data_IF_168710439479
#
_entry.id   IF_168710439479
#
_cell.length_a   1.000
_cell.length_b   1.000
_cell.length_c   1.000
_cell.angle_alpha   90.00
_cell.angle_beta   90.00
_cell.angle_gamma   90.00
#
_symmetry.space_group_name_H-M   'P 1'
#
loop_
_entity.id
_entity.type
_entity.pdbx_description
1 polymer ?
#
# COMPACT_ATOMS: atom_id res chain seq x y z
N UNK A 1 -31.41 26.31 44.94
CA UNK A 1 -31.54 24.99 44.52
C UNK A 1 -32.24 25.29 42.97
N UNK A 2 -31.88 24.88 41.39
CA UNK A 2 -30.68 23.81 41.43
C UNK A 2 -29.75 24.67 40.13
N UNK A 3 -28.98 25.07 40.02
CA UNK A 3 -27.62 25.14 39.05
C UNK A 3 -28.49 24.05 37.87
N UNK A 4 -28.54 24.98 36.42
CA UNK A 4 -28.25 24.59 35.03
C UNK A 4 -27.20 25.32 34.38
N UNK A 5 -26.04 25.09 35.23
CA UNK A 5 -25.12 26.33 34.11
C UNK A 5 -25.09 25.48 32.65
N UNK A 6 -24.79 26.27 31.62
CA UNK A 6 -25.49 25.90 30.30
C UNK A 6 -23.86 25.78 29.92
N UNK A 7 -23.83 23.92 29.69
CA UNK A 7 -22.36 23.54 29.34
C UNK A 7 -22.68 24.11 27.57
N UNK A 8 -22.08 24.95 27.24
CA UNK A 8 -21.70 24.99 25.90
C UNK A 8 -20.51 23.71 25.30
N UNK A 9 -21.37 22.86 25.32
CA UNK A 9 -20.99 21.92 23.78
C UNK A 9 -20.32 22.34 23.25
N UNK A 10 -18.90 22.37 22.93
CA UNK A 10 -18.22 22.95 22.38
C UNK A 10 -17.55 21.35 21.51
N UNK A 11 -18.37 21.49 20.13
CA UNK A 11 -18.47 20.15 19.57
C UNK A 11 -16.69 20.95 18.74
N UNK A 12 -15.74 20.08 19.32
CA UNK A 12 -14.49 20.18 18.52
C UNK A 12 -14.17 18.99 17.57
N UNK A 13 -15.00 20.01 16.53
CA UNK A 13 -14.79 19.50 15.01
C UNK A 13 -13.03 19.11 14.97
N UNK A 14 -12.67 17.70 14.72
CA UNK A 14 -11.25 17.72 14.54
C UNK A 14 -11.56 17.13 12.90
N UNK A 15 -10.99 18.34 11.82
CA UNK A 15 -11.35 17.86 11.00
C UNK A 15 -9.60 17.65 10.72
N UNK A 16 -9.39 16.73 10.81
CA UNK A 16 -7.80 15.80 10.64
C UNK A 16 -7.87 15.13 9.38
N UNK A 17 -7.83 16.14 8.21
CA UNK A 17 -7.99 15.60 6.67
C UNK A 17 -6.36 15.51 6.30
N UNK A 18 -5.69 14.39 6.08
CA UNK A 18 -4.52 13.96 5.60
C UNK A 18 -4.23 14.34 3.98
N UNK A 19 -3.76 15.83 4.34
CA UNK A 19 -3.51 16.78 3.45
C UNK A 19 -2.67 16.17 2.29
N UNK A 20 -1.95 15.74 2.45
CA UNK A 20 -0.57 14.80 1.57
C UNK A 20 -1.15 13.99 0.86
N UNK A 21 -1.84 12.91 0.77
CA UNK A 21 -2.08 12.56 -0.29
C UNK A 21 -2.61 12.47 -1.67
N UNK A 22 -1.73 11.75 -2.49
CA UNK A 22 -2.47 12.33 -3.98
C UNK A 22 -2.72 10.84 -4.61
N UNK A 23 -2.31 9.54 -3.97
CA UNK A 23 -3.42 8.64 -4.58
C UNK A 23 -3.26 7.85 -3.19
N UNK A 24 -4.39 6.77 -3.72
CA UNK A 24 -4.71 5.92 -2.59
C UNK A 24 -5.60 4.35 -3.05
N UNK A 25 -5.08 3.38 -3.26
CA UNK A 25 -6.27 2.42 -3.83
C UNK A 25 -5.60 1.14 -3.08
N UNK A 26 -6.59 0.34 -2.93
CA UNK A 26 -6.65 -1.15 -2.46
C UNK A 26 -7.67 -2.13 -3.89
N UNK A 27 -6.46 -3.38 -3.95
CA UNK A 27 -6.58 -4.70 -4.29
C UNK A 27 -7.25 -5.34 -3.87
N UNK A 28 -8.78 -6.03 -3.46
CA UNK A 28 -9.00 -7.39 -1.99
C UNK A 28 -8.98 -8.31 -3.06
N UNK A 29 -8.41 -9.85 -2.85
CA UNK A 29 -8.18 -10.57 -3.40
C UNK A 29 -9.60 -11.40 -2.47
N UNK A 30 -10.34 -12.12 -3.89
CA UNK A 30 -11.82 -12.65 -3.27
C UNK A 30 -11.77 -14.12 -2.53
N UNK A 31 -10.48 -15.07 -3.14
CA UNK A 31 -10.22 -16.22 -2.25
C UNK A 31 -8.97 -15.79 -1.85
N UNK A 32 -8.21 -15.48 -0.73
CA UNK A 32 -6.69 -15.05 -0.46
C UNK A 32 -5.61 -15.61 -0.52
N UNK A 33 -5.74 -15.82 -1.98
CA UNK A 33 -4.91 -16.36 -2.96
C UNK A 33 -4.71 -15.14 -3.83
N UNK A 34 -3.12 -15.38 -4.08
CA UNK A 34 -3.07 -14.13 -5.09
C UNK A 34 -2.10 -15.13 -6.63
N UNK A 35 -2.95 -15.23 -7.27
CA UNK A 35 -2.15 -16.67 -8.91
C UNK A 35 -1.06 -15.56 -9.46
N UNK A 36 0.06 -16.28 -9.72
CA UNK A 36 1.07 -16.01 -10.79
C UNK A 36 0.52 -14.87 -12.21
N UNK A 37 -0.47 -15.54 -12.46
CA UNK A 37 -1.12 -14.85 -13.84
C UNK A 37 -1.81 -13.59 -13.76
N UNK A 38 -2.26 -13.41 -11.74
CA UNK A 38 -3.03 -11.80 -11.82
C UNK A 38 -2.06 -10.68 -11.58
N UNK A 39 -2.50 -9.90 -12.01
CA UNK A 39 -1.67 -8.49 -11.96
C UNK A 39 -2.70 -7.78 -11.45
N UNK A 40 -2.39 -6.88 -10.42
CA UNK A 40 -3.16 -5.89 -9.53
C UNK A 40 -2.76 -4.54 -10.77
N UNK A 41 -3.70 -3.89 -11.07
CA UNK A 41 -3.13 -2.81 -11.85
C UNK A 41 -3.72 -1.73 -10.91
N UNK A 42 -3.03 -0.17 -10.93
CA UNK A 42 -3.85 0.65 -10.57
C UNK A 42 -3.09 1.96 -11.63
N UNK A 43 -4.28 2.32 -11.77
CA UNK A 43 -4.23 3.53 -12.80
C UNK A 43 -4.28 4.50 -12.19
N UNK A 44 -3.52 5.66 -12.61
CA UNK A 44 -2.70 6.90 -11.70
C UNK A 44 -3.37 8.20 -12.83
N UNK A 45 -4.00 8.70 -12.12
CA UNK A 45 -4.50 10.08 -12.56
C UNK A 45 -4.27 11.21 -11.73
N UNK A 46 -3.25 12.24 -12.04
CA UNK A 46 -2.86 13.76 -10.90
C UNK A 46 -1.12 14.05 -11.85
N UNK A 47 -1.27 15.18 -11.89
CA UNK A 47 0.36 15.40 -11.64
C UNK A 47 0.73 16.26 -10.19
N UNK A 48 1.83 16.30 -10.06
CA UNK A 48 2.36 16.67 -9.05
C UNK A 48 3.71 17.61 -9.38
N UNK A 49 4.04 18.71 -8.82
CA UNK A 49 5.65 19.29 -8.86
C UNK A 49 6.48 18.49 -7.52
N UNK A 50 5.97 17.86 -6.76
CA UNK A 50 6.14 18.17 -5.32
C UNK A 50 7.29 16.79 -5.10
N UNK A 51 8.18 16.57 -4.19
CA UNK A 51 8.04 15.37 -4.00
C UNK A 51 7.25 14.41 -3.20
N UNK A 52 7.14 13.10 -3.63
CA UNK A 52 6.65 12.42 -3.44
C UNK A 52 7.02 10.62 -2.88
N UNK A 53 6.00 10.40 -1.83
CA UNK A 53 6.85 8.92 -1.39
C UNK A 53 5.60 7.76 -1.65
N UNK A 54 6.04 6.60 -2.07
CA UNK A 54 5.51 5.73 -2.71
C UNK A 54 5.29 4.33 -1.70
N UNK A 55 4.28 4.27 -0.88
CA UNK A 55 3.85 3.03 0.26
C UNK A 55 2.98 2.13 -0.54
N UNK A 56 3.74 0.74 -0.28
CA UNK A 56 3.30 -0.38 -0.62
C UNK A 56 2.14 -0.63 0.46
N UNK A 57 0.94 -0.95 0.90
CA UNK A 57 0.13 -1.95 1.67
C UNK A 57 0.28 -3.27 1.46
N UNK A 58 0.46 -4.28 2.18
CA UNK A 58 0.05 -5.83 1.92
C UNK A 58 -0.94 -5.90 3.31
N UNK A 59 -1.97 -6.69 2.97
CA UNK A 59 -2.70 -7.33 3.77
C UNK A 59 -2.51 -8.74 3.95
N UNK A 60 -2.12 -9.06 4.72
CA UNK A 60 -2.14 -10.77 4.89
C UNK A 60 -2.07 -11.21 6.44
N UNK A 61 -2.40 -12.83 6.23
CA UNK A 61 -2.63 -14.09 7.44
C UNK A 61 -1.57 -14.48 8.20
N UNK A 62 -2.01 -15.11 8.64
CA UNK A 62 -1.09 -16.40 9.49
C UNK A 62 -0.42 -17.28 8.42
N UNK A 63 -1.67 -17.51 7.72
CA UNK A 63 -1.75 -18.62 6.41
C UNK A 63 -0.69 -18.36 5.12
N UNK A 64 -0.49 -17.26 5.11
CA UNK A 64 1.30 -16.76 4.28
C UNK A 64 2.16 -17.74 4.87
N UNK A 65 2.78 -18.73 3.98
CA UNK A 65 3.67 -19.87 5.01
C UNK A 65 4.89 -18.98 4.60
N UNK A 66 5.64 -17.81 4.33
CA UNK A 66 6.69 -17.43 3.74
C UNK A 66 7.32 -16.09 4.70
N UNK A 67 8.10 -15.56 5.51
CA UNK A 67 8.92 -15.10 5.92
C UNK A 67 8.71 -13.54 5.02
N UNK A 68 9.51 -13.46 3.51
CA UNK A 68 8.97 -12.74 2.90
C UNK A 68 7.99 -12.79 1.64
N UNK A 69 7.84 -11.35 0.20
CA UNK A 69 7.41 -11.55 -0.49
C UNK A 69 8.18 -11.07 -1.76
N UNK A 70 8.22 -11.27 -2.33
CA UNK A 70 8.72 -10.97 -3.70
C UNK A 70 7.20 -10.77 -4.89
N UNK A 71 7.83 -9.07 -5.23
CA UNK A 71 6.44 -8.80 -5.91
C UNK A 71 7.29 -8.21 -7.00
N UNK A 72 6.70 -8.10 -8.21
CA UNK A 72 7.51 -7.01 -9.80
C UNK A 72 6.37 -6.17 -9.45
N UNK A 73 6.95 -4.99 -9.64
CA UNK A 73 6.31 -3.65 -9.91
C UNK A 73 6.66 -3.06 -11.10
N UNK A 74 5.50 -3.06 -12.29
CA UNK A 74 6.16 -2.27 -13.34
C UNK A 74 5.35 -0.90 -13.71
N UNK A 75 5.81 0.42 -14.01
CA UNK A 75 4.85 1.28 -13.87
C UNK A 75 5.32 1.86 -16.17
N UNK A 76 3.92 2.23 -15.89
CA UNK A 76 3.91 2.59 -17.64
C UNK A 76 3.14 3.78 -17.77
N UNK A 77 3.99 4.57 -18.78
CA UNK A 77 3.34 5.73 -19.10
C UNK A 77 1.98 5.54 -19.95
N UNK A 78 1.42 6.45 -20.60
CA UNK A 78 0.09 6.53 -21.40
C UNK A 78 0.33 5.83 -22.97
N UNK A 79 1.57 5.25 -23.08
CA UNK A 79 1.95 5.03 -24.39
C UNK A 79 2.41 3.24 -24.47
N UNK A 80 2.00 2.81 -22.81
CA UNK A 80 2.13 1.61 -22.35
C UNK A 80 3.84 1.13 -22.25
N UNK A 81 4.55 2.48 -23.10
CA UNK A 81 6.04 2.20 -22.55
C UNK A 81 6.58 1.88 -20.58
N UNK A 82 7.07 1.15 -20.66
CA UNK A 82 7.81 1.10 -19.31
C UNK A 82 8.76 1.94 -18.90
N UNK A 83 8.56 2.53 -17.72
CA UNK A 83 9.47 3.68 -17.41
C UNK A 83 10.05 2.98 -16.32
N UNK A 84 9.77 1.92 -15.54
CA UNK A 84 10.39 1.11 -14.51
C UNK A 84 10.11 -0.24 -14.23
N UNK A 85 10.88 -1.03 -14.48
CA UNK A 85 10.66 -2.37 -13.94
C UNK A 85 11.71 -2.67 -12.32
N UNK A 86 11.27 -3.34 -11.90
CA UNK A 86 11.72 -3.95 -10.09
C UNK A 86 11.42 -4.68 -9.67
N UNK A 87 11.71 -5.29 -9.52
CA UNK A 87 11.71 -6.42 -8.24
C UNK A 87 11.97 -5.78 -6.61
N UNK A 88 10.48 -5.92 -6.37
CA UNK A 88 10.46 -5.80 -4.79
C UNK A 88 10.96 -7.15 -3.67
N UNK A 89 11.48 -6.72 -2.79
CA UNK A 89 11.77 -7.80 -1.32
C UNK A 89 10.44 -7.06 0.09
N UNK A 90 9.81 -8.02 0.45
CA UNK A 90 9.24 -6.95 1.64
C UNK A 90 9.56 -7.95 2.38
N UNK A 91 9.70 -7.83 3.76
CA UNK A 91 9.54 -8.98 4.85
C UNK A 91 8.22 -8.94 5.85
N UNK A 92 7.16 -9.87 5.55
CA UNK A 92 5.80 -9.87 5.91
C UNK A 92 5.98 -10.52 7.50
N UNK A 93 6.87 -11.55 7.48
CA UNK A 93 7.42 -11.77 9.08
C UNK A 93 9.08 -11.76 9.38
N UNK A 94 9.16 -12.15 10.93
CA UNK A 94 10.38 -11.72 11.46
C UNK A 94 11.44 -12.69 10.52
N UNK A 95 12.47 -12.56 9.84
CA UNK A 95 13.09 -14.12 9.70
C UNK A 95 13.57 -14.71 10.91
N UNK A 96 14.01 -14.32 11.76
CA UNK A 96 14.69 -15.00 12.74
C UNK A 96 13.48 -15.58 14.16
N UNK A 97 12.62 -14.63 14.07
CA UNK A 97 11.52 -14.84 15.25
C UNK A 97 9.95 -15.77 14.41
N UNK A 98 10.26 -15.49 13.11
CA UNK A 98 8.45 -15.35 12.75
C UNK A 98 7.33 -14.80 13.07
N UNK A 99 7.44 -13.62 13.80
CA UNK A 99 6.50 -13.18 14.60
C UNK A 99 6.45 -11.68 12.91
N UNK A 100 4.75 -11.94 12.79
CA UNK A 100 4.16 -11.01 11.90
C UNK A 100 4.88 -9.95 12.24
N UNK A 101 4.91 -9.02 11.28
CA UNK A 101 5.28 -7.53 11.18
C UNK A 101 4.13 -6.50 10.62
N UNK A 102 4.22 -5.39 11.04
CA UNK A 102 3.02 -4.50 10.84
C UNK A 102 1.84 -4.45 11.80
N UNK A 103 0.81 -3.66 11.34
CA UNK A 103 -0.06 -3.69 12.43
C UNK A 103 -1.22 -4.57 12.13
N UNK A 104 -1.98 -5.07 13.57
CA UNK A 104 -3.08 -6.37 12.93
C UNK A 104 -3.89 -6.78 13.97
N UNK A 105 -4.65 -7.28 14.54
CA UNK A 105 -5.66 -8.19 15.62
C UNK A 105 -5.83 -9.62 15.02
N UNK A 106 -5.58 -10.59 16.08
CA UNK A 106 -5.55 -12.13 15.54
C UNK A 106 -4.84 -12.20 14.67
N UNK A 107 -5.38 -13.11 13.73
CA UNK A 107 -4.37 -13.29 12.44
C UNK A 107 -4.06 -12.87 11.22
N UNK A 108 -4.46 -11.42 11.37
CA UNK A 108 -4.15 -10.51 9.90
C UNK A 108 -3.74 -9.60 10.52
N UNK A 109 -3.17 -9.06 9.33
CA UNK A 109 -1.98 -8.08 9.67
C UNK A 109 -1.52 -7.31 8.33
N UNK A 110 -1.22 -5.81 8.33
CA UNK A 110 -0.99 -5.11 7.43
C UNK A 110 0.37 -4.39 7.48
N UNK A 111 1.05 -4.59 6.55
CA UNK A 111 2.36 -4.11 6.61
C UNK A 111 2.51 -3.41 5.41
N UNK A 112 3.19 -1.81 5.95
CA UNK A 112 3.27 -0.53 4.78
C UNK A 112 4.86 -0.90 4.33
N UNK A 113 4.94 -0.85 3.65
CA UNK A 113 6.51 -0.52 2.97
C UNK A 113 7.05 0.35 1.81
N UNK A 114 7.94 1.36 1.92
CA UNK A 114 8.34 1.89 1.30
C UNK A 114 9.02 1.34 0.03
N UNK A 115 8.58 1.77 -1.32
CA UNK A 115 8.68 1.28 -2.46
C UNK A 115 10.45 2.01 -2.57
N UNK A 116 11.68 0.97 -2.96
CA UNK A 116 12.84 1.67 -3.29
C UNK A 116 12.85 2.49 -4.41
N UNK A 117 13.39 2.88 -4.24
CA UNK A 117 14.13 4.17 -5.86
C UNK A 117 13.26 5.10 -6.05
N UNK A 118 12.51 5.76 -5.58
CA UNK A 118 10.95 6.28 -6.42
C UNK A 118 10.19 5.35 -7.13
N UNK A 119 9.30 6.68 -7.63
CA UNK A 119 8.44 6.19 -8.80
C UNK A 119 8.61 7.83 -9.62
N UNK A 120 8.98 7.27 -11.44
CA UNK A 120 8.71 8.50 -11.84
C UNK A 120 8.17 9.66 -12.02
N UNK A 121 8.59 11.07 -12.43
CA UNK A 121 7.32 11.90 -12.02
C UNK A 121 6.19 11.66 -12.49
N UNK A 122 5.00 11.78 -11.35
CA UNK A 122 3.83 11.73 -11.14
C UNK A 122 2.93 11.72 -12.65
N UNK A 123 3.52 13.07 -13.94
CA UNK A 123 3.04 13.48 -14.66
C UNK A 123 2.95 12.61 -16.00
N UNK A 124 4.11 11.25 -16.05
CA UNK A 124 4.62 11.03 -16.72
C UNK A 124 4.01 9.40 -16.56
N UNK A 125 3.69 9.29 -15.36
CA UNK A 125 2.93 7.66 -15.09
C UNK A 125 1.94 7.41 -15.38
N UNK A 126 1.43 6.34 -16.01
CA UNK A 126 -0.71 6.09 -16.45
C UNK A 126 -0.77 5.05 -15.48
N UNK A 127 0.23 3.83 -15.52
CA UNK A 127 -0.02 2.52 -14.52
C UNK A 127 0.98 1.87 -14.13
N UNK A 128 0.35 1.64 -12.63
CA UNK A 128 1.50 0.76 -11.77
C UNK A 128 1.09 -0.84 -11.72
N UNK A 129 1.71 -1.45 -12.25
CA UNK A 129 1.15 -3.19 -12.27
C UNK A 129 2.57 -3.90 -11.47
N UNK A 130 1.21 -5.08 -10.38
CA UNK A 130 1.81 -5.58 -9.12
C UNK A 130 1.62 -6.90 -10.24
N UNK A 131 2.40 -7.62 -9.47
CA UNK A 131 2.66 -9.01 -9.46
C UNK A 131 3.38 -10.25 -8.89
N UNK A 132 2.81 -10.97 -8.47
CA UNK A 132 3.51 -12.06 -7.28
C UNK A 132 4.98 -12.53 -7.54
N UNK A 133 5.70 -12.98 -7.69
CA UNK A 133 7.31 -13.34 -7.97
C UNK A 133 8.05 -14.72 -6.95
N UNK A 134 6.92 -15.34 -6.80
CA UNK A 134 7.09 -16.21 -5.56
C UNK A 134 7.32 -18.08 -5.90
N UNK A 135 7.69 -18.07 -7.04
CA UNK A 135 7.66 -19.05 -8.14
C UNK A 135 6.90 -19.93 -7.26
N UNK A 136 5.98 -19.92 -7.53
CA UNK A 136 4.27 -20.79 -7.02
C UNK A 136 3.15 -20.28 -7.73
N UNK A 137 2.22 -21.52 -8.51
CA UNK A 137 1.21 -20.77 -9.25
C UNK A 137 0.23 -19.80 -8.22
N UNK A 138 0.04 -20.07 -7.42
CA UNK A 138 -0.50 -18.78 -6.29
C UNK A 138 -0.13 -19.38 -5.08
N UNK A 139 -0.20 -17.78 -4.19
CA UNK A 139 0.32 -18.07 -2.43
C UNK A 139 -0.81 -17.49 -1.60
N UNK A 140 -1.45 -18.01 -1.01
CA UNK A 140 -2.58 -18.35 -0.03
C UNK A 140 -2.52 -17.39 1.09
N UNK A 141 -2.97 -16.64 1.61
CA UNK A 141 -2.54 -15.39 2.76
C UNK A 141 -2.30 -14.15 2.34
N UNK A 142 -2.47 -13.92 1.10
CA UNK A 142 -2.52 -12.35 0.93
C UNK A 142 -4.09 -11.68 0.83
N UNK A 143 -4.59 -10.83 1.53
CA UNK A 143 -6.00 -10.45 1.10
C UNK A 143 -5.79 -9.37 0.23
N UNK A 144 -5.14 -8.31 0.47
CA UNK A 144 -5.11 -7.38 -0.32
C UNK A 144 -3.51 -6.63 -0.41
N UNK A 145 -3.55 -5.59 -1.69
CA UNK A 145 -1.86 -5.42 -2.29
C UNK A 145 -2.70 -3.39 -1.98
N UNK A 146 -2.56 -2.65 -1.48
CA UNK A 146 -2.88 -1.09 -1.77
C UNK A 146 -1.88 -0.67 -2.02
N UNK A 147 -1.62 0.76 -2.84
CA UNK A 147 -0.82 1.79 -3.04
C UNK A 147 -0.66 2.92 -3.11
N UNK A 148 -0.26 3.49 -2.46
CA UNK A 148 -0.43 5.26 -1.46
C UNK A 148 0.71 6.24 -2.33
N UNK A 149 0.50 6.99 -2.82
CA UNK A 149 1.55 7.86 -3.11
C UNK A 149 1.55 9.45 -2.64
N UNK A 150 2.15 9.58 -1.15
CA UNK A 150 2.41 10.55 -0.31
C UNK A 150 2.86 11.35 -0.87
N UNK A 151 2.39 13.18 -0.66
CA UNK A 151 3.73 14.24 -1.02
C UNK A 151 4.47 14.48 0.27
N UNK A 152 5.72 14.74 -0.02
CA UNK A 152 6.68 14.61 1.26
C UNK A 152 6.91 16.31 1.20
N UNK A 153 6.21 16.36 2.10
CA UNK A 153 6.73 17.84 2.81
C UNK A 153 8.31 18.19 2.94
N UNK A 154 8.87 18.88 2.36
CA UNK A 154 10.09 18.88 2.69
C UNK A 154 10.32 20.01 3.68
N UNK A 155 11.12 19.83 5.13
CA UNK A 155 10.76 20.85 6.16
C UNK A 155 12.84 21.38 6.16
#
# INVERSE_FOLDING_TARGET
MRTLLGILLAQVVIFGCDSNRLFEAYHDFESPQWHVEDSVSFEISGQTNTPFRNVLAIRYTDRYEYHNLFVKMVVRDSTDQVLKDTLLHINLFDPKTGKPLGKGYGNRFTKYDTLPGGIPELSKIKKIQFQQYMRKDYIEGIESLGLKLIQTTEY
#
